data_IF_651860341420
#
_entry.id   IF_651860341420
#
_cell.length_a   1.000
_cell.length_b   1.000
_cell.length_c   1.000
_cell.angle_alpha   90.00
_cell.angle_beta   90.00
_cell.angle_gamma   90.00
#
_symmetry.space_group_name_H-M   'P 1'
#
loop_
_entity.id
_entity.type
_entity.pdbx_description
1 polymer ?
#
# COMPACT_ATOMS: atom_id res chain seq x y z
N UNK A 1 -18.22 -31.28 11.96
CA UNK A 1 -18.14 -32.56 11.70
C UNK A 1 -18.44 -33.18 10.44
N UNK A 2 -19.75 -33.02 9.55
CA UNK A 2 -19.33 -33.21 7.79
C UNK A 2 -18.09 -32.93 6.97
N UNK A 3 -18.02 -31.63 7.40
CA UNK A 3 -16.79 -31.40 6.48
C UNK A 3 -15.53 -32.33 6.58
N UNK A 4 -15.14 -32.64 8.11
CA UNK A 4 -14.19 -33.27 7.92
C UNK A 4 -14.08 -34.79 7.93
N UNK A 5 -15.45 -35.52 7.90
CA UNK A 5 -15.96 -36.51 7.03
C UNK A 5 -15.24 -36.35 5.88
N UNK A 6 -16.01 -35.66 4.98
CA UNK A 6 -15.44 -35.53 4.01
C UNK A 6 -14.28 -35.21 3.37
N UNK A 7 -13.13 -35.14 4.25
CA UNK A 7 -11.84 -34.76 3.43
C UNK A 7 -11.16 -33.45 3.83
N UNK A 8 -12.29 -32.65 4.75
CA UNK A 8 -11.39 -31.34 4.61
C UNK A 8 -10.22 -31.52 6.10
N UNK A 9 -9.06 -30.60 5.46
CA UNK A 9 -8.13 -30.99 6.19
C UNK A 9 -8.18 -29.44 7.65
N UNK A 10 -8.85 -28.51 7.28
CA UNK A 10 -8.82 -27.07 8.14
C UNK A 10 -9.86 -26.59 8.02
N UNK A 11 -10.57 -26.59 9.17
CA UNK A 11 -12.19 -26.19 8.91
C UNK A 11 -12.33 -24.42 10.32
N UNK A 12 -12.52 -23.45 9.00
CA UNK A 12 -12.78 -22.10 9.97
C UNK A 12 -14.18 -22.27 9.89
N UNK A 13 -14.78 -21.14 11.53
CA UNK A 13 -15.90 -20.34 11.47
C UNK A 13 -15.43 -19.43 11.57
N UNK A 14 -17.28 -18.71 10.60
CA UNK A 14 -17.01 -17.14 10.43
C UNK A 14 -18.00 -16.75 11.20
N UNK A 15 -17.58 -15.71 11.90
CA UNK A 15 -19.14 -14.60 12.45
C UNK A 15 -19.52 -13.54 11.19
N UNK A 16 -19.88 -13.19 10.62
CA UNK A 16 -20.83 -12.02 10.00
C UNK A 16 -20.72 -11.33 10.92
N UNK A 17 -20.33 -9.86 10.78
CA UNK A 17 -20.42 -8.63 11.25
C UNK A 17 -20.26 -8.73 13.10
N UNK A 18 -19.11 -9.80 12.85
CA UNK A 18 -18.45 -9.40 14.45
C UNK A 18 -18.17 -8.39 15.09
N UNK A 19 -17.85 -7.21 14.31
CA UNK A 19 -17.57 -5.87 14.80
C UNK A 19 -18.69 -5.33 15.64
N UNK A 20 -19.97 -5.80 15.28
CA UNK A 20 -21.23 -5.33 15.89
C UNK A 20 -21.94 -6.46 16.78
N UNK A 21 -21.37 -7.32 16.71
CA UNK A 21 -21.56 -8.40 17.57
C UNK A 21 -21.69 -8.41 18.92
N UNK A 22 -22.16 -8.27 19.96
CA UNK A 22 -21.92 -8.83 21.25
C UNK A 22 -20.99 -10.16 21.61
N UNK A 23 -19.81 -9.33 22.87
CA UNK A 23 -18.68 -10.18 23.25
C UNK A 23 -19.07 -11.41 23.34
N UNK A 24 -20.08 -11.54 24.24
CA UNK A 24 -20.76 -12.74 25.22
C UNK A 24 -21.02 -13.89 23.74
N UNK A 25 -21.66 -13.28 22.85
CA UNK A 25 -22.43 -14.05 22.45
C UNK A 25 -21.36 -14.94 21.16
N UNK A 26 -20.06 -13.86 20.48
CA UNK A 26 -19.30 -14.37 19.82
C UNK A 26 -18.44 -15.44 20.79
N UNK A 27 -18.33 -15.39 21.92
CA UNK A 27 -17.27 -15.90 23.07
C UNK A 27 -18.18 -17.77 22.97
N UNK A 28 -19.50 -17.22 22.81
CA UNK A 28 -20.61 -18.89 23.29
C UNK A 28 -19.91 -19.42 21.20
N UNK A 29 -20.21 -18.71 20.56
CA UNK A 29 -20.05 -18.86 19.11
C UNK A 29 -18.85 -19.40 18.44
N UNK A 30 -17.95 -19.33 19.30
CA UNK A 30 -16.33 -19.49 19.09
C UNK A 30 -16.24 -21.28 20.21
N UNK A 31 -16.78 -21.22 21.18
CA UNK A 31 -16.87 -22.69 21.82
C UNK A 31 -17.86 -23.27 21.32
N UNK A 32 -18.85 -23.15 21.04
CA UNK A 32 -19.41 -24.47 20.03
C UNK A 32 -19.12 -24.50 18.83
N UNK A 33 -18.28 -23.92 18.21
CA UNK A 33 -17.15 -23.71 16.94
C UNK A 33 -16.92 -25.16 17.19
N UNK A 34 -15.67 -24.45 18.02
CA UNK A 34 -14.72 -25.30 18.75
C UNK A 34 -14.63 -26.74 19.20
N UNK A 35 -15.88 -26.44 19.62
CA UNK A 35 -16.66 -28.49 20.48
C UNK A 35 -16.83 -28.98 18.68
N UNK A 36 -17.44 -28.21 18.07
CA UNK A 36 -18.06 -29.60 17.03
C UNK A 36 -17.13 -29.43 15.80
N UNK A 37 -15.53 -29.60 15.98
CA UNK A 37 -14.35 -29.37 15.66
C UNK A 37 -13.72 -28.46 14.65
N UNK A 38 -14.02 -27.13 14.78
CA UNK A 38 -13.30 -26.41 13.88
C UNK A 38 -12.16 -26.12 14.32
N UNK A 39 -11.13 -25.94 13.45
CA UNK A 39 -9.52 -25.34 13.76
C UNK A 39 -9.34 -24.31 14.18
N UNK A 40 -9.93 -22.88 13.55
CA UNK A 40 -9.79 -21.47 13.64
C UNK A 40 -11.11 -20.53 13.81
N UNK A 41 -10.91 -19.82 14.25
CA UNK A 41 -12.57 -18.78 14.23
C UNK A 41 -11.74 -17.31 13.80
N UNK A 42 -12.93 -17.41 12.45
CA UNK A 42 -13.10 -16.15 11.65
C UNK A 42 -13.42 -14.69 12.41
N UNK A 43 -13.04 -13.84 12.58
CA UNK A 43 -14.05 -12.78 13.32
C UNK A 43 -14.08 -11.84 11.73
N UNK A 44 -14.96 -11.47 11.95
CA UNK A 44 -15.27 -10.69 10.64
C UNK A 44 -15.68 -9.33 10.64
N UNK A 45 -14.96 -8.18 9.94
CA UNK A 45 -15.21 -6.49 10.41
C UNK A 45 -15.77 -5.98 9.21
N UNK A 46 -16.85 -6.77 8.86
CA UNK A 46 -17.80 -6.84 7.90
C UNK A 46 -17.88 -5.13 6.98
N UNK A 47 -18.22 -4.49 7.67
CA UNK A 47 -18.33 -3.11 7.67
C UNK A 47 -17.16 -2.38 7.23
N UNK A 48 -16.08 -2.62 7.93
CA UNK A 48 -14.42 -2.16 8.27
C UNK A 48 -14.87 -0.32 9.02
N UNK A 49 -15.70 -1.57 10.29
CA UNK A 49 -16.24 -0.42 11.19
C UNK A 49 -15.16 -0.17 12.30
N UNK A 50 -14.21 -1.29 12.79
CA UNK A 50 -13.72 -1.13 13.91
C UNK A 50 -12.30 -0.52 13.71
N UNK A 51 -11.52 0.17 14.88
CA UNK A 51 -10.36 0.49 14.76
C UNK A 51 -9.22 -0.61 15.77
N UNK A 52 -7.99 0.09 15.46
CA UNK A 52 -7.25 -0.85 15.77
C UNK A 52 -6.80 -1.04 17.43
N UNK A 53 -7.58 -0.25 18.26
CA UNK A 53 -7.63 -0.05 19.71
C UNK A 53 -8.98 -1.55 19.84
N UNK A 54 -10.30 -1.08 19.76
CA UNK A 54 -11.41 -1.47 19.71
C UNK A 54 -11.16 -3.13 19.69
N UNK A 55 -10.72 -3.35 17.90
CA UNK A 55 -10.21 -4.63 18.00
C UNK A 55 -9.21 -5.23 18.40
N UNK A 56 -8.43 -5.01 19.07
CA UNK A 56 -7.34 -5.10 19.90
C UNK A 56 -7.84 -6.45 21.26
N UNK A 57 -8.78 -5.18 22.08
CA UNK A 57 -9.50 -5.70 22.73
C UNK A 57 -10.12 -6.76 22.55
N UNK A 58 -11.04 -6.86 21.84
CA UNK A 58 -12.35 -7.84 21.86
C UNK A 58 -11.75 -9.16 21.17
N UNK A 59 -10.68 -8.66 20.62
CA UNK A 59 -9.75 -9.94 20.01
C UNK A 59 -8.92 -10.83 21.72
N UNK A 60 -8.00 -9.97 21.98
CA UNK A 60 -7.86 -10.35 23.57
C UNK A 60 -8.68 -10.89 23.67
N UNK A 61 -9.59 -10.66 24.69
CA UNK A 61 -10.92 -10.91 25.24
C UNK A 61 -11.61 -12.00 24.42
N UNK A 62 -11.85 -12.22 23.26
CA UNK A 62 -12.31 -13.73 22.88
C UNK A 62 -11.08 -14.49 22.95
N UNK A 63 -9.94 -14.53 22.48
CA UNK A 63 -8.76 -15.30 22.94
C UNK A 63 -8.61 -15.93 24.07
N UNK A 64 -8.58 -14.97 25.32
CA UNK A 64 -7.97 -14.97 26.12
C UNK A 64 -9.40 -16.06 26.96
N UNK A 65 -10.62 -16.24 26.09
CA UNK A 65 -11.99 -16.60 27.00
C UNK A 65 -12.27 -18.01 26.29
N UNK A 66 -11.54 -18.26 25.05
CA UNK A 66 -11.64 -19.34 23.88
C UNK A 66 -10.57 -20.19 24.06
N UNK A 67 -9.62 -19.53 24.23
CA UNK A 67 -8.20 -20.74 23.99
C UNK A 67 -8.12 -21.29 22.69
N UNK A 68 -8.50 -19.99 21.42
CA UNK A 68 -8.60 -20.87 20.15
C UNK A 68 -8.36 -19.90 19.04
N UNK A 69 -7.74 -20.64 18.13
CA UNK A 69 -7.00 -19.68 17.12
C UNK A 69 -7.57 -18.88 16.27
N UNK A 70 -7.38 -17.37 16.19
CA UNK A 70 -8.08 -16.48 15.50
C UNK A 70 -7.43 -15.82 13.88
N UNK A 71 -8.56 -15.66 12.98
CA UNK A 71 -8.50 -15.09 11.81
C UNK A 71 -9.06 -13.33 11.31
N UNK A 72 -8.24 -12.73 11.34
CA UNK A 72 -8.81 -11.29 11.10
C UNK A 72 -9.64 -11.37 9.95
N UNK A 73 -10.66 -11.00 9.36
CA UNK A 73 -11.13 -10.59 7.97
C UNK A 73 -11.68 -9.10 8.23
N UNK A 74 -10.95 -8.16 7.85
CA UNK A 74 -11.08 -6.46 7.92
C UNK A 74 -11.56 -6.06 6.55
N UNK A 75 -12.65 -5.38 6.19
CA UNK A 75 -12.81 -3.96 5.26
C UNK A 75 -12.00 -3.20 5.14
N UNK A 76 -11.86 -2.51 4.27
CA UNK A 76 -11.27 -1.05 4.39
C UNK A 76 -11.95 0.37 4.00
N UNK A 77 -13.50 0.17 4.41
CA UNK A 77 -14.09 1.07 4.23
C UNK A 77 -13.37 2.49 5.18
N UNK A 78 -13.15 2.44 6.31
CA UNK A 78 -12.78 3.55 6.42
C UNK A 78 -11.08 3.59 6.56
N UNK A 79 -10.53 2.66 5.58
CA UNK A 79 -8.96 2.90 5.48
C UNK A 79 -8.15 2.43 6.28
N UNK A 80 -8.40 1.68 6.77
CA UNK A 80 -7.77 1.23 8.11
C UNK A 80 -7.59 -0.33 8.30
N UNK A 81 -8.03 -0.92 7.48
CA UNK A 81 -7.96 -2.42 7.42
C UNK A 81 -6.87 -3.31 7.88
N UNK A 82 -5.93 -2.90 6.98
CA UNK A 82 -4.22 -3.29 7.34
C UNK A 82 -4.18 -2.86 9.26
N UNK A 83 -4.20 -1.75 9.57
CA UNK A 83 -3.82 -1.16 10.72
C UNK A 83 -5.00 -2.25 11.79
N UNK A 84 -6.27 -2.60 11.54
CA UNK A 84 -7.24 -3.23 12.51
C UNK A 84 -6.58 -4.71 12.13
N UNK A 85 -6.52 -5.45 11.10
CA UNK A 85 -6.08 -6.62 10.89
C UNK A 85 -4.79 -7.31 11.52
N UNK A 86 -3.69 -6.28 11.39
CA UNK A 86 -2.39 -6.50 12.62
C UNK A 86 -2.41 -6.24 14.24
N UNK A 87 -3.33 -5.47 14.34
CA UNK A 87 -3.88 -4.96 15.51
C UNK A 87 -4.62 -5.85 16.51
N UNK A 88 -5.44 -6.67 15.21
CA UNK A 88 -6.30 -7.34 16.32
C UNK A 88 -5.29 -8.83 16.44
N UNK A 89 -4.52 -8.88 15.04
CA UNK A 89 -3.58 -10.89 15.53
C UNK A 89 -2.82 -10.26 16.34
N UNK A 90 -2.09 -8.94 16.90
CA UNK A 90 -1.55 -8.71 18.05
C UNK A 90 -2.30 -9.29 19.09
N UNK A 91 -3.20 -8.88 19.39
CA UNK A 91 -4.65 -9.47 20.63
C UNK A 91 -4.33 -10.63 20.89
N UNK A 92 -4.66 -11.44 19.64
CA UNK A 92 -4.43 -12.86 19.50
C UNK A 92 -3.21 -13.70 20.43
N UNK A 93 -2.19 -13.28 19.80
CA UNK A 93 -0.86 -13.54 20.10
C UNK A 93 -0.37 -13.24 21.30
N UNK A 94 -0.45 -12.04 21.59
CA UNK A 94 -0.86 -11.85 23.14
C UNK A 94 -1.05 -13.01 24.02
N UNK A 95 -2.16 -13.27 23.80
CA UNK A 95 -3.37 -13.64 24.45
C UNK A 95 -3.06 -15.77 24.19
N UNK A 96 -1.50 -15.55 23.64
CA UNK A 96 -1.06 -17.32 23.50
C UNK A 96 -2.12 -18.05 22.54
N UNK A 97 -2.90 -17.82 21.58
CA UNK A 97 -3.03 -18.35 20.37
C UNK A 97 -2.80 -17.73 19.11
N UNK A 98 -2.70 -18.91 18.58
CA UNK A 98 -2.06 -18.37 17.04
C UNK A 98 -3.15 -17.40 16.55
N UNK A 99 -2.84 -16.77 14.89
CA UNK A 99 -3.97 -15.88 14.81
C UNK A 99 -3.05 -15.40 13.27
N UNK A 100 -4.02 -15.42 12.21
CA UNK A 100 -4.24 -15.42 10.91
C UNK A 100 -4.65 -13.93 10.34
N UNK A 101 -4.12 -13.53 9.35
CA UNK A 101 -4.72 -12.26 8.61
C UNK A 101 -5.34 -12.87 7.52
N UNK A 102 -6.58 -12.62 7.27
CA UNK A 102 -6.96 -12.44 5.62
C UNK A 102 -6.95 -11.40 4.50
N UNK A 103 -6.29 -12.10 3.29
CA UNK A 103 -5.37 -10.57 2.77
C UNK A 103 -6.01 -10.83 1.50
N UNK A 104 -5.87 -9.70 0.49
CA UNK A 104 -6.03 -9.57 -0.52
C UNK A 104 -5.23 -9.15 -1.61
N UNK A 105 -5.13 -9.35 -2.62
CA UNK A 105 -4.07 -8.60 -3.23
C UNK A 105 -4.22 -7.18 -3.98
N UNK A 106 -3.64 -6.45 -3.87
CA UNK A 106 -3.65 -4.96 -4.27
C UNK A 106 -4.49 -4.52 -3.34
N UNK A 107 -5.39 -5.44 -2.07
CA UNK A 107 -6.20 -4.85 -1.60
C UNK A 107 -7.98 -4.86 -2.36
N UNK A 108 -7.76 -5.62 -3.24
CA UNK A 108 -9.27 -5.99 -3.90
C UNK A 108 -10.08 -6.56 -2.99
N UNK A 109 -11.31 -5.90 -3.34
CA UNK A 109 -12.70 -6.36 -2.58
C UNK A 109 -13.90 -5.41 -3.39
N UNK A 110 -15.45 -6.17 -1.96
CA UNK A 110 -16.42 -5.35 -1.60
C UNK A 110 -16.16 -4.11 -1.67
N UNK A 111 -16.96 -2.96 -2.32
CA UNK A 111 -16.29 -1.57 -1.93
C UNK A 111 -15.52 -0.56 -2.10
N UNK A 112 -14.73 -0.92 -0.60
CA UNK A 112 -13.36 0.04 -0.51
C UNK A 112 -12.30 -1.53 -0.71
N UNK A 113 -12.67 -2.44 -0.90
CA UNK A 113 -11.62 -3.70 -0.07
C UNK A 113 -11.64 -3.92 0.93
N UNK A 114 -10.29 -4.96 1.04
CA UNK A 114 -10.01 -5.88 2.06
C UNK A 114 -8.23 -4.98 2.74
N UNK A 115 -8.23 -5.32 3.51
CA UNK A 115 -6.74 -5.56 4.06
C UNK A 115 -5.80 -5.76 2.87
N UNK A 116 -4.48 -5.48 1.93
CA UNK A 116 -3.93 -5.73 0.99
C UNK A 116 -2.70 -6.47 2.20
N UNK A 117 -2.50 -7.70 1.11
CA UNK A 117 -1.65 -8.16 1.64
C UNK A 117 0.40 -7.78 1.41
N UNK A 118 0.33 -6.76 0.19
CA UNK A 118 1.84 -6.19 0.00
C UNK A 118 1.51 -5.34 1.54
N UNK A 119 0.89 -4.34 1.71
CA UNK A 119 0.87 -3.35 2.78
C UNK A 119 1.03 -4.07 4.03
N UNK A 120 0.18 -4.91 4.39
CA UNK A 120 0.67 -6.10 5.53
C UNK A 120 1.69 -6.04 5.75
N UNK A 121 2.55 -7.29 4.82
CA UNK A 121 3.82 -7.79 4.92
C UNK A 121 4.63 -6.42 5.36
N UNK A 122 4.58 -5.67 4.36
CA UNK A 122 5.52 -3.74 4.05
C UNK A 122 5.54 -3.81 5.73
N UNK A 123 4.38 -3.69 7.03
CA UNK A 123 4.12 -2.83 7.86
C UNK A 123 4.92 -4.22 8.69
N UNK A 124 4.32 -5.40 8.59
CA UNK A 124 4.77 -5.99 9.60
C UNK A 124 6.61 -6.19 9.40
N UNK A 125 7.45 -5.70 8.25
CA UNK A 125 8.70 -5.90 7.93
C UNK A 125 9.68 -4.56 8.41
N UNK A 126 9.04 -3.60 8.33
CA UNK A 126 9.25 -2.15 8.42
C UNK A 126 8.75 -0.82 9.41
N UNK A 127 7.30 -1.66 10.13
CA UNK A 127 7.09 -0.44 11.10
C UNK A 127 8.05 -0.63 12.66
N UNK A 128 8.00 0.14 13.29
CA UNK A 128 9.29 0.43 14.35
C UNK A 128 8.68 -0.36 15.60
N UNK A 129 7.14 -0.08 15.70
CA UNK A 129 6.70 -1.64 16.75
C UNK A 129 6.53 -2.39 16.48
N UNK A 130 7.05 -3.32 15.53
CA UNK A 130 6.75 -4.98 14.88
C UNK A 130 8.10 -5.68 14.72
N UNK A 131 9.06 -4.20 14.24
CA UNK A 131 10.21 -4.54 13.40
C UNK A 131 11.12 -6.07 14.17
N UNK A 132 11.01 -5.40 15.90
CA UNK A 132 11.62 -6.76 16.94
C UNK A 132 10.78 -7.80 17.32
N UNK A 133 9.53 -7.93 17.16
CA UNK A 133 8.95 -8.75 17.80
C UNK A 133 8.15 -9.88 16.59
N UNK A 134 7.96 -8.91 15.16
CA UNK A 134 8.05 -10.30 14.00
C UNK A 134 9.13 -10.73 12.92
N UNK A 135 9.02 -11.69 12.98
CA UNK A 135 10.25 -12.20 12.18
C UNK A 135 9.09 -12.87 11.02
N UNK A 136 9.32 -12.30 9.80
CA UNK A 136 8.96 -13.06 8.38
C UNK A 136 9.71 -14.34 8.35
N UNK A 137 9.06 -15.64 7.59
CA UNK A 137 9.43 -17.04 7.41
C UNK A 137 10.66 -17.05 5.75
N UNK A 138 11.54 -17.21 6.01
CA UNK A 138 12.34 -17.17 4.64
C UNK A 138 11.49 -17.25 3.56
N UNK A 139 10.48 -18.21 3.44
CA UNK A 139 9.84 -18.62 1.93
C UNK A 139 8.75 -16.99 1.42
N UNK A 140 8.58 -15.65 2.51
CA UNK A 140 8.24 -14.76 2.33
C UNK A 140 9.29 -13.76 1.58
N UNK A 141 8.73 -14.05 -0.05
CA UNK A 141 9.92 -13.65 -0.84
C UNK A 141 8.86 -12.08 -1.33
N UNK A 142 9.00 -10.84 -0.66
CA UNK A 142 8.71 -9.64 -0.92
C UNK A 142 8.77 -8.98 -2.16
N UNK A 143 10.09 -10.06 -3.23
CA UNK A 143 10.59 -9.38 -4.22
C UNK A 143 9.57 -10.06 -5.43
N UNK A 144 8.15 -10.36 -4.86
CA UNK A 144 7.57 -11.16 -6.04
C UNK A 144 5.88 -10.41 -5.80
N UNK A 145 5.94 -9.18 -5.00
CA UNK A 145 5.21 -8.05 -5.02
C UNK A 145 4.83 -7.77 -6.05
N UNK A 146 5.70 -6.75 -6.51
CA UNK A 146 4.98 -5.96 -7.92
C UNK A 146 4.65 -7.39 -9.03
N UNK A 147 5.44 -8.51 -8.97
CA UNK A 147 4.96 -9.97 -10.27
C UNK A 147 3.40 -9.82 -9.66
N UNK A 148 3.32 -10.26 -8.86
CA UNK A 148 1.83 -10.70 -8.50
C UNK A 148 0.85 -9.90 -8.84
N UNK A 149 0.49 -8.19 -7.96
CA UNK A 149 0.20 -7.49 -8.16
C UNK A 149 -0.38 -7.53 -9.93
N UNK A 150 0.50 -7.36 -10.50
CA UNK A 150 0.42 -6.86 -11.88
C UNK A 150 -0.20 -8.27 -12.16
N UNK A 151 -0.10 -9.41 -12.27
CA UNK A 151 -0.84 -10.19 -12.17
C UNK A 151 -2.13 -10.24 -11.91
N UNK A 152 -2.34 -10.20 -10.12
CA UNK A 152 -4.01 -9.73 -10.35
C UNK A 152 -4.63 -8.89 -11.53
N UNK A 153 -3.99 -7.74 -11.10
CA UNK A 153 -4.36 -6.20 -12.19
C UNK A 153 -4.87 -7.02 -13.29
N UNK A 154 -4.10 -7.75 -14.12
CA UNK A 154 -4.38 -8.20 -15.31
C UNK A 154 -5.65 -9.94 -14.98
N UNK A 155 -5.42 -10.17 -13.86
CA UNK A 155 -6.71 -11.30 -14.38
C UNK A 155 -7.88 -10.98 -13.89
N UNK A 156 -8.18 -10.09 -12.65
CA UNK A 156 -9.39 -9.04 -12.83
C UNK A 156 -9.35 -8.38 -13.41
N UNK A 157 -8.98 -7.61 -14.56
CA UNK A 157 -8.86 -6.72 -15.31
C UNK A 157 -9.76 -5.57 -14.38
N UNK A 158 -8.75 -5.68 -12.94
CA UNK A 158 -8.40 -3.96 -12.75
C UNK A 158 -7.21 -3.16 -12.49
N UNK A 159 -7.65 -2.07 -12.23
CA UNK A 159 -6.13 -1.17 -12.28
C UNK A 159 -5.78 -1.44 -10.89
N UNK A 160 -4.14 -2.04 -10.31
CA UNK A 160 -3.75 -1.43 -9.14
C UNK A 160 -3.96 0.26 -8.66
N UNK A 161 -4.39 -0.01 -7.44
CA UNK A 161 -4.78 1.73 -7.09
C UNK A 161 -3.19 2.42 -7.38
N UNK A 162 -3.23 3.85 -7.68
CA UNK A 162 -1.73 4.24 -7.75
C UNK A 162 -0.87 4.81 -6.73
N UNK A 163 -2.01 4.87 -5.74
CA UNK A 163 -1.08 5.13 -4.07
C UNK A 163 -1.25 3.62 -3.49
N UNK A 164 -1.28 2.34 -3.93
CA UNK A 164 -1.00 1.59 -2.98
C UNK A 164 0.52 1.07 -3.15
N UNK A 165 1.00 0.71 -1.62
CA UNK A 165 1.69 0.74 -1.07
C UNK A 165 2.89 -0.27 -1.72
N UNK A 166 4.02 0.18 -2.36
CA UNK A 166 4.79 -0.81 -2.56
C UNK A 166 4.93 -0.81 -4.28
N UNK A 167 3.43 -1.21 -4.61
CA UNK A 167 2.81 -1.33 -5.83
C UNK A 167 2.39 -0.74 -7.12
N UNK A 168 1.84 0.09 -6.11
CA UNK A 168 1.34 1.31 -7.02
C UNK A 168 2.07 2.25 -7.59
N UNK A 169 1.81 2.89 -8.91
CA UNK A 169 2.25 3.82 -9.98
C UNK A 169 2.94 5.13 -9.11
N UNK A 170 2.56 5.22 -8.02
CA UNK A 170 2.74 6.99 -7.66
C UNK A 170 4.12 6.38 -5.88
N UNK A 171 4.04 4.85 -6.07
CA UNK A 171 4.84 4.53 -4.50
C UNK A 171 6.46 4.84 -4.27
N UNK A 172 6.58 5.02 -5.64
CA UNK A 172 8.49 5.65 -5.56
C UNK A 172 8.17 7.00 -6.35
N UNK A 173 7.27 7.81 -5.90
CA UNK A 173 7.59 9.31 -7.04
C UNK A 173 7.38 10.23 -6.52
N UNK A 174 8.49 11.13 -6.72
CA UNK A 174 8.59 12.55 -5.92
C UNK A 174 8.74 13.73 -6.61
N UNK A 175 7.70 14.99 -6.29
CA UNK A 175 7.51 15.85 -7.00
C UNK A 175 8.36 16.96 -6.45
N UNK A 176 7.92 17.00 -5.09
CA UNK A 176 8.69 18.43 -4.22
C UNK A 176 10.20 18.05 -4.78
N UNK A 177 10.56 19.44 -4.60
CA UNK A 177 12.22 19.83 -4.89
C UNK A 177 12.65 19.35 -3.32
N UNK A 178 12.10 19.75 -2.05
CA UNK A 178 12.78 19.02 -1.02
C UNK A 178 13.17 17.54 -1.00
N UNK A 179 11.48 16.81 -1.41
CA UNK A 179 12.08 15.42 -1.25
C UNK A 179 12.59 14.91 -2.64
N UNK A 180 12.81 15.56 -3.80
CA UNK A 180 13.51 15.14 -4.97
C UNK A 180 14.95 15.17 -4.40
N UNK A 181 15.75 16.40 -3.69
CA UNK A 181 16.80 16.63 -3.92
C UNK A 181 17.53 15.90 -2.40
N UNK A 182 16.80 15.68 -1.31
CA UNK A 182 16.68 14.62 -0.22
C UNK A 182 16.94 12.94 -1.05
N UNK A 183 16.06 12.67 -1.77
CA UNK A 183 15.62 11.07 -2.27
C UNK A 183 17.31 10.97 -3.46
N UNK A 184 17.56 12.41 -3.98
CA UNK A 184 18.87 11.99 -4.81
C UNK A 184 19.80 12.21 -4.15
N UNK A 185 19.77 12.50 -2.81
CA UNK A 185 21.45 12.35 -2.40
C UNK A 185 21.38 11.08 -1.51
N UNK A 186 20.28 11.14 -0.76
CA UNK A 186 20.24 9.31 -0.11
C UNK A 186 18.80 8.82 0.27
N UNK A 187 18.07 8.30 -0.83
CA UNK A 187 17.45 7.51 -0.94
C UNK A 187 16.51 7.14 0.72
N UNK A 188 17.14 6.68 1.57
CA UNK A 188 16.32 6.66 2.79
C UNK A 188 16.31 8.07 3.45
N UNK A 189 16.21 8.95 2.69
CA UNK A 189 15.91 10.37 3.72
C UNK A 189 14.10 10.52 3.39
N UNK A 190 13.40 9.67 2.54
CA UNK A 190 12.33 9.62 1.87
C UNK A 190 11.98 8.66 1.26
N UNK A 191 12.45 7.32 1.50
CA UNK A 191 11.91 5.73 1.02
C UNK A 191 12.64 5.01 2.26
N UNK A 192 10.91 4.26 2.22
CA UNK A 192 11.50 3.37 4.23
C UNK A 192 11.49 2.37 3.56
N UNK A 193 11.21 1.84 2.15
CA UNK A 193 12.17 0.44 1.19
C UNK A 193 12.70 1.13 0.18
N UNK A 194 13.15 -0.04 -0.18
CA UNK A 194 13.65 0.13 -1.94
C UNK A 194 13.07 -0.31 -2.83
N UNK A 195 13.01 0.24 -4.03
CA UNK A 195 11.63 -0.40 -5.14
C UNK A 195 12.33 -1.90 -5.50
N UNK A 196 13.84 -2.20 -5.11
CA UNK A 196 14.01 -3.63 -5.30
C UNK A 196 13.62 -4.47 -4.55
N UNK A 197 13.30 -3.97 -2.94
CA UNK A 197 12.35 -4.91 -2.04
C UNK A 197 11.37 -5.51 -2.52
N UNK A 198 10.33 -4.62 -3.20
CA UNK A 198 9.40 -5.58 -4.07
C UNK A 198 9.26 -5.54 -5.21
N UNK A 199 10.54 -5.86 -5.39
CA UNK A 199 10.64 -6.50 -7.14
C UNK A 199 10.46 -5.54 -8.26
N UNK A 200 10.35 -4.72 -7.96
CA UNK A 200 10.32 -2.77 -8.93
C UNK A 200 11.96 -2.53 -9.02
N UNK A 201 12.44 -2.30 -10.39
CA UNK A 201 13.88 -1.51 -10.32
C UNK A 201 14.92 -2.29 -10.71
N UNK A 202 13.96 -3.54 -10.71
CA UNK A 202 15.03 -4.88 -11.48
C UNK A 202 15.61 -4.48 -12.63
N UNK A 203 16.83 -4.61 -13.35
CA UNK A 203 17.78 -4.31 -14.54
C UNK A 203 16.96 -4.51 -15.72
N UNK A 204 15.53 -5.38 -15.77
CA UNK A 204 15.13 -5.97 -16.75
C UNK A 204 13.16 -4.55 -16.72
N UNK A 205 13.17 -3.76 -15.22
CA UNK A 205 11.91 -3.14 -14.89
C UNK A 205 12.42 -1.75 -14.39
N UNK A 206 13.75 -1.01 -14.99
CA UNK A 206 14.09 0.06 -14.86
C UNK A 206 12.51 1.31 -14.61
N UNK A 207 11.90 0.95 -15.57
CA UNK A 207 11.01 2.09 -15.88
C UNK A 207 10.08 1.78 -14.55
N UNK A 208 10.08 0.86 -13.72
CA UNK A 208 9.29 0.75 -12.35
C UNK A 208 10.20 0.90 -11.23
N UNK A 209 11.03 1.75 -11.13
CA UNK A 209 11.93 1.96 -9.82
C UNK A 209 11.19 3.42 -9.79
N UNK A 210 12.10 4.22 -8.84
CA UNK A 210 12.01 5.46 -8.71
C UNK A 210 11.58 6.71 -9.75
N UNK A 211 10.50 7.39 -9.75
CA UNK A 211 9.95 8.21 -10.56
C UNK A 211 10.33 9.87 -9.83
N UNK A 212 11.33 10.66 -10.29
CA UNK A 212 11.14 12.56 -10.40
C UNK A 212 10.36 12.79 -11.09
N UNK A 213 9.25 13.22 -11.14
CA UNK A 213 8.21 14.24 -11.73
C UNK A 213 8.24 15.68 -11.70
N UNK A 214 7.79 16.42 -12.27
CA UNK A 214 7.51 18.06 -12.49
C UNK A 214 6.25 17.94 -12.02
N UNK A 215 6.26 19.06 -11.52
CA UNK A 215 4.86 19.87 -10.35
C UNK A 215 4.78 21.19 -10.16
N UNK A 216 3.91 21.64 -9.68
CA UNK A 216 3.91 22.79 -9.54
C UNK A 216 4.80 23.70 -8.16
N UNK A 217 5.19 22.43 -7.69
CA UNK A 217 6.01 22.64 -6.12
C UNK A 217 7.35 21.71 -6.63
N UNK A 218 7.61 21.66 -7.71
CA UNK A 218 9.15 21.21 -8.23
C UNK A 218 9.94 22.12 -8.04
N UNK A 219 11.11 21.91 -7.38
CA UNK A 219 12.31 22.49 -6.85
C UNK A 219 13.38 22.16 -8.54
N UNK A 220 14.12 22.92 -8.49
CA UNK A 220 15.34 23.79 -9.78
C UNK A 220 15.82 21.82 -9.73
N UNK A 221 15.99 21.37 -8.24
CA UNK A 221 17.44 19.96 -8.58
C UNK A 221 16.54 18.58 -9.36
N UNK A 222 15.11 18.37 -8.79
CA UNK A 222 14.37 17.50 -9.44
C UNK A 222 13.92 18.38 -10.79
N UNK A 223 13.97 19.18 -11.30
CA UNK A 223 13.32 19.65 -12.39
C UNK A 223 14.67 19.35 -13.54
N UNK A 224 16.22 19.67 -13.16
CA UNK A 224 16.97 19.26 -13.87
C UNK A 224 17.46 18.00 -13.80
N UNK A 225 17.22 17.11 -13.30
CA UNK A 225 17.14 15.37 -13.14
C UNK A 225 16.09 15.11 -13.89
N UNK A 226 14.75 15.21 -14.39
CA UNK A 226 14.02 14.57 -15.16
C UNK A 226 14.38 15.67 -16.37
N UNK A 227 14.84 16.78 -16.60
CA UNK A 227 15.54 17.53 -18.14
C UNK A 227 16.89 16.51 -18.20
N UNK A 228 17.59 16.15 -17.45
CA UNK A 228 18.89 14.93 -18.05
C UNK A 228 18.62 13.81 -18.48
N UNK A 229 17.16 13.34 -18.17
CA UNK A 229 16.72 12.17 -18.39
C UNK A 229 16.43 12.04 -19.91
N UNK A 230 15.84 13.26 -20.30
CA UNK A 230 15.34 13.44 -21.25
C UNK A 230 16.33 13.56 -22.44
N UNK A 231 17.73 13.65 -21.85
CA UNK A 231 18.87 14.24 -23.02
C UNK A 231 18.82 15.86 -23.37
N UNK A 232 18.22 16.60 -22.47
CA UNK A 232 17.61 17.86 -22.58
C UNK A 232 19.17 18.58 -20.69
N UNK A 233 20.06 19.62 -21.54
CA UNK A 233 20.76 19.82 -20.62
C UNK A 233 20.45 21.86 -20.81
N UNK A 234 20.76 22.39 -19.77
CA UNK A 234 20.39 23.76 -19.51
C UNK A 234 21.74 24.00 -19.47
N UNK A 235 22.36 25.29 -19.77
CA UNK A 235 24.01 25.98 -19.95
C UNK A 235 23.59 26.88 -18.54
N UNK A 236 23.06 27.46 -18.19
CA UNK A 236 22.98 28.13 -16.21
C UNK A 236 21.63 27.49 -15.54
N UNK A 237 21.52 28.22 -14.53
CA UNK A 237 20.89 28.04 -13.64
C UNK A 237 19.38 29.32 -14.25
N UNK A 238 19.44 29.98 -14.94
CA UNK A 238 18.62 31.27 -15.83
C UNK A 238 18.30 30.43 -16.04
N UNK A 239 18.46 29.45 -17.34
CA UNK A 239 18.08 29.51 -18.50
C UNK A 239 16.82 28.08 -17.80
N UNK A 240 17.16 27.18 -17.06
CA UNK A 240 16.80 26.18 -16.03
C UNK A 240 15.52 26.90 -15.50
N UNK A 241 15.52 27.97 -14.62
CA UNK A 241 14.71 28.78 -14.10
C UNK A 241 13.37 28.76 -15.00
N UNK A 242 13.77 29.24 -16.22
CA UNK A 242 12.65 30.23 -17.01
C UNK A 242 11.68 28.89 -17.73
N UNK A 243 12.20 27.70 -17.88
CA UNK A 243 11.61 26.52 -18.26
C UNK A 243 11.25 26.31 -17.02
N UNK A 244 11.50 26.10 -15.69
CA UNK A 244 10.83 25.46 -14.77
C UNK A 244 9.83 26.72 -14.44
N UNK A 245 9.51 27.44 -14.65
CA UNK A 245 8.33 28.58 -14.30
C UNK A 245 7.33 27.96 -15.05
N UNK A 246 7.90 27.25 -16.64
CA UNK A 246 6.71 27.52 -17.22
C UNK A 246 6.34 25.90 -17.07
N UNK A 247 7.01 25.12 -16.53
CA UNK A 247 6.80 23.69 -16.65
C UNK A 247 5.64 23.55 -14.99
N UNK A 248 6.21 24.77 -14.18
CA UNK A 248 5.04 24.64 -13.35
C UNK A 248 3.83 25.87 -13.35
N UNK A 249 3.80 26.45 -13.93
CA UNK A 249 2.76 27.17 -14.91
C UNK A 249 1.71 26.18 -15.94
N UNK A 250 2.10 25.50 -16.42
CA UNK A 250 1.31 23.92 -17.20
C UNK A 250 0.85 23.10 -16.46
N UNK A 251 1.68 22.79 -15.22
CA UNK A 251 1.10 22.02 -14.23
C UNK A 251 -0.01 22.55 -13.31
N UNK A 252 -0.30 23.62 -12.89
CA UNK A 252 -0.36 24.78 -12.23
C UNK A 252 -2.14 24.27 -12.85
N UNK A 253 -2.13 24.43 -14.37
CA UNK A 253 -3.38 24.53 -15.47
C UNK A 253 -4.02 22.92 -15.36
N UNK A 254 -2.84 22.49 -15.87
CA UNK A 254 -3.75 20.83 -16.09
C UNK A 254 -3.64 20.40 -14.83
N UNK A 255 -3.45 20.25 -13.74
CA UNK A 255 -3.88 19.48 -12.47
C UNK A 255 -2.98 18.03 -12.63
N UNK A 256 -1.83 17.91 -13.27
CA UNK A 256 -0.90 16.83 -13.58
C UNK A 256 0.43 16.82 -13.86
N UNK A 257 0.69 15.74 -13.63
CA UNK A 257 2.78 15.89 -14.36
C UNK A 257 2.38 15.74 -15.53
N UNK A 258 3.28 16.79 -16.88
CA UNK A 258 3.68 16.90 -17.66
C UNK A 258 4.16 15.48 -18.28
N UNK A 259 3.84 15.56 -19.25
CA UNK A 259 4.64 14.17 -20.34
C UNK A 259 5.90 14.99 -20.66
N UNK A 260 6.25 13.40 -20.97
CA UNK A 260 8.05 13.96 -21.72
C UNK A 260 8.28 14.78 -23.20
N UNK A 261 6.80 14.59 -23.88
CA UNK A 261 6.52 15.41 -25.06
C UNK A 261 5.93 16.71 -24.41
N UNK A 262 5.54 17.15 -23.60
CA UNK A 262 5.07 18.41 -22.90
C UNK A 262 6.67 19.18 -22.35
N UNK A 263 6.99 18.20 -21.92
CA UNK A 263 8.64 18.81 -21.34
C UNK A 263 9.64 19.25 -22.33
N UNK A 264 9.69 18.33 -23.25
CA UNK A 264 10.72 18.64 -24.80
C UNK A 264 9.89 19.91 -25.56
N UNK A 265 8.30 20.41 -25.52
CA UNK A 265 8.54 21.08 -25.94
C UNK A 265 8.89 22.24 -25.56
N UNK A 266 8.37 22.55 -24.06
CA UNK A 266 8.20 23.41 -23.12
C UNK A 266 10.25 24.25 -23.01
N UNK A 267 10.96 23.18 -23.08
CA UNK A 267 12.16 23.39 -23.39
C UNK A 267 12.64 23.93 -24.77
N UNK A 268 12.47 23.36 -26.16
CA UNK A 268 12.72 23.33 -26.99
C UNK A 268 12.15 24.67 -27.66
N UNK A 269 11.29 25.41 -26.93
CA UNK A 269 9.88 26.55 -27.62
C UNK A 269 9.85 27.17 -26.49
N UNK A 270 10.37 28.02 -25.36
CA UNK A 270 9.99 28.81 -24.34
C UNK A 270 9.32 29.69 -24.89
N UNK A 271 9.26 30.46 -25.56
CA UNK A 271 8.97 31.63 -25.64
C UNK A 271 7.38 31.16 -26.63
N UNK A 272 7.18 30.26 -27.35
CA UNK A 272 6.34 29.73 -28.30
C UNK A 272 5.30 29.11 -27.12
N UNK A 273 5.99 28.36 -26.01
CA UNK A 273 4.93 27.68 -24.45
C UNK A 273 4.63 28.95 -24.00
N UNK A 274 5.27 29.49 -23.85
CA UNK A 274 4.33 30.97 -22.94
C UNK A 274 3.53 31.81 -23.60
N UNK A 275 3.55 32.06 -24.85
CA UNK A 275 2.49 32.44 -25.51
C UNK A 275 0.98 31.69 -25.64
N UNK A 276 1.37 30.67 -26.06
CA UNK A 276 0.07 29.72 -25.99
C UNK A 276 -0.50 29.38 -24.78
N UNK A 277 0.25 29.05 -23.52
CA UNK A 277 -0.22 29.33 -22.17
C UNK A 277 -1.14 30.29 -21.76
N UNK A 278 -0.48 31.27 -22.01
CA UNK A 278 -1.06 33.03 -21.51
C UNK A 278 -2.30 33.35 -22.97
N UNK A 279 -2.61 32.39 -23.81
CA UNK A 279 -3.51 32.14 -24.89
C UNK A 279 -4.70 31.90 -24.29
N UNK A 280 -5.13 31.14 -23.19
CA UNK A 280 -6.05 30.02 -22.21
C UNK A 280 -6.57 31.05 -21.02
N UNK A 281 -7.28 31.77 -20.82
CA UNK A 281 -7.60 32.27 -19.70
C UNK A 281 -7.67 30.98 -19.03
#
# INVERSE_FOLDING_TARGET
KTAKELGAETIGINAEDASRTDLNRLIEFVIAGKEAGADRFRYCDTLGADDPITIYERIKALALATKFPMEMHCHNDLGMGEAVSITGAQGAIESGVDSYINTTINGYGERCGNCDLVSTILALKFSHGLTEKVHLDEHVDLKMAWKIAKYASYAFNLPIPINQPGVGSNAFAHESGIHADGALKDRRNYELYDPEDVGRGEPELLETGRVITTGEYGGLKGFRHVYDKLGIHFHDDNEARKVLELAQYANLHTQKPLTDDELRFIAKYPDIAKKIMTANP
#
